data_IF_717168363917
#
_entry.id   IF_717168363917
#
_cell.length_a   1.000
_cell.length_b   1.000
_cell.length_c   1.000
_cell.angle_alpha   90.00
_cell.angle_beta   90.00
_cell.angle_gamma   90.00
#
_symmetry.space_group_name_H-M   'P 1'
#
loop_
_entity.id
_entity.type
_entity.pdbx_description
1 polymer ?
#
# COMPACT_ATOMS: atom_id res chain seq x y z
N UNK A 1 -37.62 -0.62 31.69
CA UNK A 1 -37.08 -0.92 31.87
C UNK A 1 -36.57 -1.11 30.71
N UNK A 2 -36.15 -1.05 30.37
CA UNK A 2 -35.77 -1.13 29.56
C UNK A 2 -35.14 -0.86 28.70
N UNK A 3 -34.89 -0.21 28.11
CA UNK A 3 -34.51 0.58 27.69
C UNK A 3 -33.00 0.22 27.62
N UNK A 4 -32.32 -0.05 28.13
CA UNK A 4 -30.91 0.09 27.92
C UNK A 4 -30.29 -0.57 26.52
N UNK A 5 -30.91 -0.69 25.39
CA UNK A 5 -29.84 -1.94 24.88
C UNK A 5 -29.39 -1.07 23.97
N UNK A 6 -30.07 -0.02 23.25
CA UNK A 6 -29.51 1.17 22.57
C UNK A 6 -27.53 1.04 21.93
N UNK A 7 -26.94 1.00 23.77
CA UNK A 7 -25.53 2.04 23.43
C UNK A 7 -24.97 0.66 22.63
N UNK A 8 -25.30 -0.83 22.57
CA UNK A 8 -24.32 -1.34 22.09
C UNK A 8 -24.51 -1.21 21.04
N UNK A 9 -25.26 -0.88 19.82
CA UNK A 9 -25.43 -1.08 18.58
C UNK A 9 -24.42 -0.14 17.87
N UNK A 10 -24.06 1.12 18.88
CA UNK A 10 -23.26 1.97 18.16
C UNK A 10 -21.62 1.22 18.61
N UNK A 11 -21.61 1.15 19.08
CA UNK A 11 -19.59 0.42 19.47
C UNK A 11 -19.98 -0.16 18.48
N UNK A 12 -20.42 -0.88 17.49
CA UNK A 12 -20.29 -2.05 16.65
C UNK A 12 -19.44 -0.82 15.33
N UNK A 13 -20.59 -0.27 15.05
CA UNK A 13 -19.99 0.55 14.03
C UNK A 13 -18.66 1.89 14.08
N UNK A 14 -18.31 1.87 14.92
CA UNK A 14 -17.08 2.61 15.31
C UNK A 14 -16.19 1.08 15.05
N UNK A 15 -16.07 0.14 14.92
CA UNK A 15 -15.14 -0.87 14.51
C UNK A 15 -14.92 -1.09 13.23
N UNK A 16 -16.26 -0.77 12.25
CA UNK A 16 -16.42 -1.07 10.94
C UNK A 16 -15.78 -0.23 10.13
N UNK A 17 -15.45 1.69 10.89
CA UNK A 17 -14.69 2.20 10.60
C UNK A 17 -13.18 2.34 10.76
N UNK A 18 -12.47 1.70 11.71
CA UNK A 18 -11.25 1.75 11.50
C UNK A 18 -10.20 0.41 10.78
N UNK A 19 -11.07 -0.48 10.13
CA UNK A 19 -10.70 -1.53 9.57
C UNK A 19 -10.23 -1.57 8.19
N UNK A 20 -9.97 0.03 7.69
CA UNK A 20 -9.72 0.36 6.10
C UNK A 20 -8.00 0.36 5.68
N UNK A 21 -7.37 1.33 6.73
CA UNK A 21 -6.43 1.73 6.42
C UNK A 21 -5.25 0.59 6.22
N UNK A 22 -5.04 -0.61 6.76
CA UNK A 22 -4.06 -1.25 5.88
C UNK A 22 -4.35 -2.81 5.49
N UNK A 23 -4.71 -2.77 4.16
CA UNK A 23 -5.62 -4.08 3.68
C UNK A 23 -3.76 -4.71 3.59
N UNK A 24 -4.27 -6.03 3.32
CA UNK A 24 -3.41 -6.79 3.14
C UNK A 24 -2.76 -6.88 1.32
N UNK A 25 -1.30 -6.85 1.13
CA UNK A 25 -1.41 -6.93 -0.72
C UNK A 25 -2.42 -7.94 -1.13
N UNK A 26 -2.51 -9.32 -0.70
CA UNK A 26 -3.45 -9.81 -1.43
C UNK A 26 -4.59 -9.70 -1.59
N UNK A 27 -5.23 -8.57 -0.67
CA UNK A 27 -6.25 -8.13 -0.66
C UNK A 27 -6.37 -6.49 -2.10
N UNK A 28 -5.88 -6.31 -2.08
CA UNK A 28 -5.31 -5.10 -3.41
C UNK A 28 -5.69 -5.83 -4.47
N UNK A 29 -4.67 -6.69 -4.85
CA UNK A 29 -4.21 -7.47 -5.91
C UNK A 29 -5.01 -8.54 -6.26
N UNK A 30 -6.25 -8.90 -5.15
CA UNK A 30 -7.81 -9.64 -5.42
C UNK A 30 -8.49 -8.39 -6.09
N UNK A 31 -8.96 -7.34 -5.87
CA UNK A 31 -9.77 -6.42 -6.21
C UNK A 31 -9.45 -5.08 -6.05
N UNK A 32 -8.75 -4.92 -7.45
CA UNK A 32 -8.09 -3.81 -7.45
C UNK A 32 -9.21 -2.68 -7.95
N UNK A 33 -9.79 -3.01 -8.01
CA UNK A 33 -10.85 -2.03 -8.44
C UNK A 33 -11.24 -1.53 -7.12
N UNK A 34 -11.72 -2.26 -6.26
CA UNK A 34 -11.90 -1.50 -4.16
C UNK A 34 -10.89 -0.61 -4.19
N UNK A 35 -10.02 -0.54 -4.45
CA UNK A 35 -8.89 -0.10 -4.05
C UNK A 35 -8.51 1.10 -4.81
N UNK A 36 -8.54 1.06 -5.93
CA UNK A 36 -8.44 2.25 -6.86
C UNK A 36 -8.50 3.76 -6.43
N UNK A 37 -7.27 4.25 -6.81
CA UNK A 37 -7.31 5.81 -6.13
C UNK A 37 -7.33 5.91 -4.74
N UNK A 38 -7.34 4.60 -4.20
CA UNK A 38 -7.09 5.45 -2.58
C UNK A 38 -5.68 5.09 -2.38
N UNK A 39 -5.84 5.88 -1.08
CA UNK A 39 -4.00 5.81 0.00
C UNK A 39 -4.55 4.44 0.95
N UNK A 40 -3.64 3.22 1.08
CA UNK A 40 -3.26 2.47 1.48
C UNK A 40 -1.99 2.29 1.84
N UNK A 41 -1.85 1.59 3.46
CA UNK A 41 -0.43 1.47 3.94
C UNK A 41 -0.51 0.19 4.09
N UNK A 42 0.88 -0.31 3.39
CA UNK A 42 1.41 -1.67 3.52
C UNK A 42 2.53 -2.21 4.25
N UNK A 43 3.07 -2.86 4.67
CA UNK A 43 4.23 -3.14 6.00
C UNK A 43 4.25 -4.68 5.43
N UNK A 44 5.76 -4.68 5.13
CA UNK A 44 6.43 -5.50 4.71
C UNK A 44 8.07 -5.70 4.38
N UNK A 45 8.32 -6.32 3.55
CA UNK A 45 9.84 -6.36 3.24
C UNK A 45 10.50 -6.47 2.11
N UNK A 46 11.62 -5.10 1.23
CA UNK A 46 11.79 -4.70 0.31
C UNK A 46 12.24 -6.39 -0.46
N UNK A 47 11.79 -6.74 -1.65
CA UNK A 47 12.55 -7.83 -2.42
C UNK A 47 13.28 -7.51 -3.27
N UNK A 48 12.97 -6.38 -4.03
CA UNK A 48 13.73 -6.02 -4.85
C UNK A 48 13.68 -4.50 -5.14
N UNK A 49 15.03 -3.93 -5.88
CA UNK A 49 15.12 -2.39 -5.56
C UNK A 49 15.74 -1.74 -7.21
N UNK A 50 15.33 -0.97 -7.67
CA UNK A 50 15.92 -0.47 -9.08
C UNK A 50 15.66 1.07 -9.53
N UNK A 51 16.21 1.81 -9.80
CA UNK A 51 16.07 3.11 -10.07
C UNK A 51 16.40 2.85 -11.90
N UNK A 52 15.54 4.06 -12.23
CA UNK A 52 15.19 4.05 -13.46
C UNK A 52 16.47 5.07 -14.49
N UNK A 53 17.28 4.56 -14.70
CA UNK A 53 18.34 5.48 -15.85
C UNK A 53 17.60 6.94 -16.58
N UNK A 54 17.82 8.29 -16.39
CA UNK A 54 17.90 9.30 -16.53
C UNK A 54 16.32 9.82 -16.45
N UNK A 55 15.89 8.71 -15.45
CA UNK A 55 14.46 9.08 -14.86
C UNK A 55 14.33 9.45 -13.12
N UNK A 56 13.54 10.47 -12.83
CA UNK A 56 14.30 10.80 -11.16
C UNK A 56 13.21 9.24 -10.79
N UNK A 57 12.87 9.07 -11.09
CA UNK A 57 11.61 7.61 -10.40
C UNK A 57 12.56 6.47 -9.98
N UNK A 58 12.41 5.78 -9.01
CA UNK A 58 12.44 4.30 -8.54
C UNK A 58 11.40 3.57 -8.24
N UNK A 59 11.63 2.23 -8.73
CA UNK A 59 10.68 1.27 -8.25
C UNK A 59 11.43 0.10 -7.01
N UNK A 60 10.37 -0.06 -6.21
CA UNK A 60 10.76 -1.57 -5.53
C UNK A 60 9.81 -1.96 -4.65
N UNK A 61 9.44 -3.31 -4.98
CA UNK A 61 8.61 -4.27 -4.24
C UNK A 61 8.52 -4.41 -2.93
N UNK A 62 7.50 -5.05 -2.54
CA UNK A 62 7.12 -4.81 -1.14
C UNK A 62 6.89 -6.15 -0.58
N UNK A 63 6.94 -7.27 -0.23
CA UNK A 63 5.89 -8.28 0.61
C UNK A 63 5.66 -8.27 1.77
N UNK A 64 4.51 -8.46 2.34
CA UNK A 64 4.40 -8.85 3.45
C UNK A 64 3.78 -10.20 3.75
N UNK A 65 3.98 -10.75 3.08
CA UNK A 65 3.57 -12.67 3.28
C UNK A 65 1.95 -12.94 2.61
N UNK A 66 0.91 -11.82 2.04
CA UNK A 66 0.82 -12.29 1.27
C UNK A 66 0.49 -12.06 -0.02
N UNK A 67 1.61 -10.82 -1.11
CA UNK A 67 1.59 -10.87 -1.90
C UNK A 67 2.62 -10.29 -1.72
N UNK A 68 3.23 -9.71 -2.89
CA UNK A 68 4.34 -8.72 -3.45
C UNK A 68 3.43 -7.62 -4.25
N UNK A 69 4.19 -6.30 -4.06
CA UNK A 69 3.31 -5.26 -5.08
C UNK A 69 4.47 -4.23 -5.13
N UNK A 70 4.30 -3.68 -6.20
CA UNK A 70 5.63 -2.36 -6.87
C UNK A 70 5.18 -1.03 -6.14
N UNK A 71 5.87 -0.22 -5.75
CA UNK A 71 5.58 0.44 -5.36
C UNK A 71 6.85 1.63 -6.21
N UNK A 72 6.23 2.89 -6.62
CA UNK A 72 7.19 3.91 -7.56
C UNK A 72 7.00 5.14 -6.72
N UNK A 73 8.25 5.36 -6.61
CA UNK A 73 8.64 6.27 -5.94
C UNK A 73 9.11 7.76 -6.71
N UNK A 74 8.59 8.74 -7.03
CA UNK A 74 8.79 9.87 -7.29
C UNK A 74 10.19 10.93 -6.99
N UNK A 75 10.68 10.63 -6.10
CA UNK A 75 11.82 11.35 -5.22
C UNK A 75 12.11 10.63 -3.91
N UNK A 76 13.36 10.64 -3.61
CA UNK A 76 13.58 10.35 -2.11
C UNK A 76 14.69 9.01 -2.52
N UNK A 77 14.94 8.47 -1.05
CA UNK A 77 15.37 7.71 -1.06
C UNK A 77 15.13 6.12 -1.52
N UNK A 78 15.54 5.57 -1.91
CA UNK A 78 15.07 3.88 -2.46
C UNK A 78 15.75 2.95 -1.60
N UNK A 79 14.44 2.20 -0.90
CA UNK A 79 15.18 1.02 0.51
C UNK A 79 16.27 -0.18 -0.06
N UNK A 80 16.80 -1.10 0.32
CA UNK A 80 17.61 -1.63 0.39
C UNK A 80 16.62 -2.75 -0.01
N UNK A 81 16.98 -3.54 -0.88
CA UNK A 81 16.44 -5.57 -0.63
C UNK A 81 16.92 -5.77 1.07
N UNK A 82 15.28 -6.47 1.34
CA UNK A 82 15.86 -6.97 2.62
C UNK A 82 15.34 -6.03 3.93
N UNK A 83 15.05 -5.21 3.72
CA UNK A 83 14.41 -3.58 4.54
C UNK A 83 13.22 -3.61 4.55
N UNK A 84 12.79 -3.40 6.24
CA UNK A 84 10.92 -3.59 6.85
C UNK A 84 10.83 -2.38 6.51
N UNK A 85 9.76 -1.92 6.14
CA UNK A 85 8.93 -0.68 5.64
C UNK A 85 7.23 -0.93 6.07
N UNK A 86 7.27 0.30 6.16
CA UNK A 86 5.77 0.71 6.08
C UNK A 86 5.20 1.68 5.05
N UNK A 87 4.58 1.47 4.22
CA UNK A 87 4.39 2.41 2.88
C UNK A 87 3.34 3.09 2.69
N UNK A 88 3.05 4.15 2.88
CA UNK A 88 1.82 4.29 2.48
C UNK A 88 1.73 4.99 0.80
N UNK A 89 0.67 4.84 -0.08
CA UNK A 89 0.82 5.08 -1.27
C UNK A 89 -1.29 4.82 -1.79
N UNK A 90 -0.86 5.92 -2.99
CA UNK A 90 -2.08 5.60 -3.60
C UNK A 90 -2.07 4.70 -4.82
N UNK A 91 -3.20 3.86 -4.88
CA UNK A 91 -3.45 2.26 -5.79
C UNK A 91 -3.98 2.65 -6.88
N UNK A 92 -2.83 2.02 -7.43
CA UNK A 92 -3.08 2.83 -9.33
C UNK A 92 -2.57 1.24 -10.26
N UNK A 93 -3.47 1.17 -11.25
CA UNK A 93 -3.58 -0.44 -11.81
C UNK A 93 -2.88 -0.14 -13.06
N UNK A 94 -2.43 1.15 -13.72
CA UNK A 94 -1.43 1.08 -14.91
C UNK A 94 -0.91 2.46 -14.90
N UNK A 95 0.19 2.40 -15.30
CA UNK A 95 1.22 3.58 -15.55
C UNK A 95 2.08 2.96 -16.72
N UNK A 96 2.91 4.15 -17.15
CA UNK A 96 3.98 3.66 -18.29
C UNK A 96 5.05 4.68 -17.52
N UNK A 97 6.41 4.50 -17.23
CA UNK A 97 7.17 5.01 -16.91
C UNK A 97 8.54 4.05 -18.63
N UNK A 98 9.01 6.12 -19.02
CA UNK A 98 10.08 5.41 -19.74
C UNK A 98 10.26 4.60 -20.41
N UNK A 99 8.97 4.25 -21.18
CA UNK A 99 8.19 3.16 -21.96
C UNK A 99 8.20 2.14 -21.20
N UNK A 100 8.14 2.08 -20.26
CA UNK A 100 7.94 0.42 -19.59
C UNK A 100 6.38 0.60 -18.62
N UNK A 101 5.48 -0.25 -18.71
CA UNK A 101 4.32 -0.61 -18.45
C UNK A 101 4.55 -1.03 -17.24
N UNK A 102 3.72 -0.74 -16.39
CA UNK A 102 3.70 -1.48 -15.01
C UNK A 102 2.48 -1.24 -14.74
N UNK A 103 2.21 -2.98 -14.17
CA UNK A 103 0.89 -2.98 -13.66
C UNK A 103 0.26 -2.25 -12.44
N UNK A 104 -0.62 -2.66 -11.32
CA UNK A 104 -0.94 -2.82 -10.37
C UNK A 104 0.32 -2.66 -9.34
N UNK A 105 0.59 -1.02 -8.89
CA UNK A 105 1.03 -0.40 -8.21
C UNK A 105 0.97 0.67 -7.35
N UNK A 106 1.93 0.53 -6.33
CA UNK A 106 1.38 2.19 -4.95
C UNK A 106 2.59 3.28 -5.77
N UNK A 107 1.56 4.31 -5.82
CA UNK A 107 2.40 5.31 -6.11
C UNK A 107 2.72 6.12 -4.77
N UNK A 108 4.57 6.01 -3.88
CA UNK A 108 4.51 6.43 -2.67
C UNK A 108 3.92 7.49 -2.47
N UNK A 109 3.56 7.98 -1.44
CA UNK A 109 3.27 9.26 -0.54
C UNK A 109 4.02 9.15 0.92
N UNK A 110 4.43 8.09 1.54
CA UNK A 110 5.28 8.18 2.51
C UNK A 110 5.91 6.52 2.28
N UNK A 111 7.39 7.27 3.08
CA UNK A 111 7.32 5.64 3.25
C UNK A 111 8.74 5.84 4.71
N UNK A 112 8.00 4.74 5.68
CA UNK A 112 8.83 4.88 6.47
C UNK A 112 9.69 3.30 6.56
N UNK A 113 10.57 3.32 7.75
CA UNK A 113 11.87 2.40 7.82
C UNK A 113 11.56 1.75 8.99
N UNK A 114 11.07 0.40 9.26
CA UNK A 114 10.85 -0.13 10.67
C UNK A 114 12.38 -1.22 11.06
N UNK A 115 12.11 -1.00 12.66
CA UNK A 115 13.05 -1.99 13.04
C UNK A 115 12.73 -3.48 13.48
#
# INVERSE_FOLDING_TARGET
>A
MLRTISPLALALTLLAGCATGHPRIADIKHNPGRYQNRSVTVDGVVTSSWGMPLLPMKLYKVDDGTGEVTVVAQSGRTPAKGARVSVKGRVNDFATFGGQSVGLHLEQENLKFKR
#
